data_IF_662062506881
#
_entry.id   IF_662062506881
#
_cell.length_a   1.000
_cell.length_b   1.000
_cell.length_c   1.000
_cell.angle_alpha   90.00
_cell.angle_beta   90.00
_cell.angle_gamma   90.00
#
_symmetry.space_group_name_H-M   'P 1'
#
loop_
_entity.id
_entity.type
_entity.pdbx_description
1 polymer ?
#
# COMPACT_ATOMS: atom_id res chain seq x y z
N UNK A 1 -48.90 57.89 -10.57
CA UNK A 1 -47.58 56.96 -9.74
C UNK A 1 -47.56 55.84 -9.05
N UNK A 2 -46.55 55.33 -9.42
CA UNK A 2 -45.83 53.93 -8.80
C UNK A 2 -46.56 53.63 -7.48
N UNK A 3 -47.07 52.33 -7.16
CA UNK A 3 -46.12 51.38 -6.38
C UNK A 3 -46.99 50.00 -6.19
N UNK A 4 -46.56 49.05 -6.93
CA UNK A 4 -46.83 47.55 -6.28
C UNK A 4 -46.48 46.95 -5.28
N UNK A 5 -47.15 46.60 -4.38
CA UNK A 5 -47.13 45.99 -3.16
C UNK A 5 -46.58 44.68 -3.28
N UNK A 6 -44.91 44.38 -2.77
CA UNK A 6 -44.26 43.26 -3.38
C UNK A 6 -44.89 42.10 -2.29
N UNK A 7 -45.54 41.20 -2.73
CA UNK A 7 -45.55 39.80 -2.28
C UNK A 7 -44.55 38.95 -2.09
N UNK A 8 -44.16 38.77 -1.15
CA UNK A 8 -42.90 38.16 -1.71
C UNK A 8 -41.60 37.95 -0.36
N UNK A 9 -42.07 37.44 0.92
CA UNK A 9 -40.98 37.34 1.87
C UNK A 9 -41.77 36.43 3.22
N UNK A 10 -42.84 36.24 3.23
CA UNK A 10 -42.89 35.02 4.04
C UNK A 10 -43.75 33.92 3.26
N UNK A 11 -43.50 32.22 3.85
CA UNK A 11 -43.93 31.14 3.70
C UNK A 11 -42.92 30.55 2.62
N UNK A 12 -41.58 29.96 2.25
CA UNK A 12 -41.40 28.38 2.36
C UNK A 12 -40.34 28.18 3.58
N UNK A 13 -40.22 28.20 4.59
CA UNK A 13 -39.65 27.00 5.06
C UNK A 13 -40.22 26.41 5.90
N UNK A 14 -40.35 25.31 5.03
CA UNK A 14 -40.26 23.63 5.29
C UNK A 14 -40.04 22.70 4.27
N UNK A 15 -39.47 21.77 4.32
CA UNK A 15 -39.14 20.68 3.44
C UNK A 15 -38.00 21.09 2.23
N UNK A 16 -36.71 20.88 2.12
CA UNK A 16 -36.35 19.35 1.44
C UNK A 16 -34.94 19.27 1.74
N UNK A 17 -34.81 18.42 2.92
CA UNK A 17 -33.21 17.67 3.13
C UNK A 17 -33.11 17.16 1.86
N UNK A 18 -32.40 18.21 0.72
CA UNK A 18 -31.77 17.68 -0.44
C UNK A 18 -30.65 17.30 -0.08
N UNK A 19 -29.63 16.49 0.28
CA UNK A 19 -28.48 15.29 0.32
C UNK A 19 -27.59 16.45 -0.75
N UNK A 20 -26.72 17.35 -0.78
CA UNK A 20 -25.95 17.41 -1.65
C UNK A 20 -24.82 16.92 -2.26
N UNK A 21 -25.19 16.36 -3.15
CA UNK A 21 -24.34 15.63 -3.60
C UNK A 21 -23.36 16.44 -4.66
N UNK A 22 -22.40 16.59 -3.87
CA UNK A 22 -21.11 17.46 -4.30
C UNK A 22 -20.06 16.73 -4.78
N UNK A 23 -20.43 16.40 -5.97
CA UNK A 23 -19.33 15.82 -6.94
C UNK A 23 -18.60 17.06 -7.57
N UNK A 24 -17.66 17.53 -7.00
CA UNK A 24 -16.26 18.09 -7.21
C UNK A 24 -15.16 17.48 -8.46
N UNK A 25 -15.76 18.28 -9.67
CA UNK A 25 -14.96 18.26 -10.23
C UNK A 25 -14.54 19.23 -11.38
N UNK A 26 -13.32 19.41 -11.74
CA UNK A 26 -12.32 20.44 -12.04
C UNK A 26 -11.37 20.33 -13.13
N UNK A 27 -11.38 20.73 -13.80
CA UNK A 27 -10.14 20.47 -15.05
C UNK A 27 -8.79 21.22 -14.77
N UNK A 28 -7.64 21.05 -15.22
CA UNK A 28 -6.40 21.39 -14.60
C UNK A 28 -6.12 22.84 -13.95
N UNK A 29 -6.08 23.27 -12.96
CA UNK A 29 -5.91 24.18 -12.22
C UNK A 29 -4.79 24.48 -11.68
N UNK A 30 -4.27 26.22 -11.36
CA UNK A 30 -2.82 26.14 -10.85
C UNK A 30 -3.39 25.74 -8.98
N UNK A 31 -4.44 25.78 -8.57
CA UNK A 31 -5.07 25.84 -7.19
C UNK A 31 -4.84 24.21 -6.58
N UNK A 32 -5.40 23.78 -5.18
CA UNK A 32 -5.54 22.57 -5.24
C UNK A 32 -7.06 22.64 -4.58
N UNK A 33 -7.59 21.27 -4.90
CA UNK A 33 -8.52 20.87 -4.57
C UNK A 33 -8.84 20.58 -2.99
N UNK A 34 -10.11 21.11 -2.27
CA UNK A 34 -10.11 20.86 -1.24
C UNK A 34 -11.69 20.41 -0.69
N UNK A 35 -12.08 19.65 0.11
CA UNK A 35 -13.51 19.07 0.16
C UNK A 35 -13.16 18.64 1.78
N UNK A 36 -14.26 19.79 2.38
CA UNK A 36 -14.44 19.31 4.03
C UNK A 36 -15.84 19.07 4.46
N UNK A 37 -15.72 17.81 5.88
CA UNK A 37 -17.04 17.19 5.53
C UNK A 37 -17.63 16.36 5.48
N UNK A 38 -18.84 15.70 5.89
CA UNK A 38 -19.03 14.25 5.63
C UNK A 38 -19.63 14.17 3.61
N UNK A 39 -18.92 14.11 2.58
CA UNK A 39 -19.51 14.02 1.04
C UNK A 39 -20.10 12.86 0.77
N UNK A 40 -21.41 13.28 -0.09
CA UNK A 40 -22.22 11.68 -0.30
C UNK A 40 -21.24 11.54 -1.82
N UNK A 41 -20.76 13.14 -2.45
CA UNK A 41 -20.03 12.67 -3.72
C UNK A 41 -18.75 12.12 -3.89
N UNK A 42 -18.01 11.89 -5.48
CA UNK A 42 -17.17 11.59 -5.02
C UNK A 42 -16.07 13.00 -5.68
N UNK A 43 -14.82 12.89 -5.30
CA UNK A 43 -13.50 14.22 -5.82
C UNK A 43 -13.04 13.78 -7.09
N UNK A 44 -13.24 14.54 -7.92
CA UNK A 44 -12.24 14.06 -9.40
C UNK A 44 -11.82 15.04 -9.82
N UNK A 45 -10.26 15.05 -10.46
CA UNK A 45 -9.29 15.97 -10.64
C UNK A 45 -9.11 15.08 -11.87
N UNK A 46 -9.27 16.29 -13.31
CA UNK A 46 -8.77 15.86 -14.54
C UNK A 46 -7.72 16.43 -14.64
N UNK A 47 -6.71 16.31 -15.42
CA UNK A 47 -5.44 17.48 -16.42
C UNK A 47 -4.30 17.21 -15.47
N UNK A 48 -3.38 18.08 -15.81
CA UNK A 48 -2.01 18.14 -14.84
C UNK A 48 -2.89 19.36 -13.75
N UNK A 49 -2.48 19.01 -12.23
CA UNK A 49 -3.23 19.73 -11.40
C UNK A 49 -1.63 20.36 -10.19
N UNK A 50 -1.43 21.77 -10.53
CA UNK A 50 -0.28 22.09 -9.60
C UNK A 50 -0.69 21.77 -8.09
N UNK A 51 -1.74 22.19 -7.72
CA UNK A 51 -1.96 21.72 -5.96
C UNK A 51 -2.58 20.50 -6.04
N UNK A 52 -2.76 19.74 -4.42
CA UNK A 52 -3.00 18.73 -3.95
C UNK A 52 -4.45 18.81 -3.98
N UNK A 53 -5.21 17.69 -3.66
CA UNK A 53 -6.45 16.94 -3.62
C UNK A 53 -6.43 16.60 -2.36
N UNK A 54 -7.10 17.03 -1.55
CA UNK A 54 -7.45 16.96 0.07
C UNK A 54 -9.03 17.30 0.46
N UNK A 55 -9.28 16.06 0.96
CA UNK A 55 -10.28 15.78 1.37
C UNK A 55 -10.41 15.50 3.00
N UNK A 56 -11.05 15.71 4.29
CA UNK A 56 -10.94 15.76 5.37
C UNK A 56 -12.42 15.55 5.58
N UNK A 57 -13.52 14.11 6.38
CA UNK A 57 -14.18 13.90 6.97
C UNK A 57 -14.72 12.80 5.96
N UNK A 58 -15.68 11.78 6.02
CA UNK A 58 -16.17 10.67 5.99
C UNK A 58 -16.96 10.58 4.68
N UNK A 59 -16.19 10.17 3.61
CA UNK A 59 -17.10 10.63 2.03
C UNK A 59 -17.22 9.30 1.68
N UNK A 60 -18.71 8.99 1.20
CA UNK A 60 -19.29 7.73 0.72
C UNK A 60 -18.45 7.47 -0.76
N UNK A 61 -18.24 8.57 -1.62
CA UNK A 61 -17.52 8.35 -2.70
C UNK A 61 -15.87 8.41 -2.95
N UNK A 62 -14.93 7.88 -3.84
CA UNK A 62 -14.06 8.45 -3.68
C UNK A 62 -13.44 9.19 -4.53
N UNK A 63 -11.91 9.01 -4.24
CA UNK A 63 -11.03 10.07 -4.55
C UNK A 63 -10.44 9.76 -6.03
N UNK A 64 -10.51 10.57 -7.04
CA UNK A 64 -10.22 9.94 -8.34
C UNK A 64 -8.96 10.98 -8.77
N UNK A 65 -7.81 11.07 -9.15
CA UNK A 65 -6.94 12.15 -9.97
C UNK A 65 -6.16 11.18 -11.36
N UNK A 66 -6.69 12.15 -12.32
CA UNK A 66 -6.37 11.36 -13.48
C UNK A 66 -5.65 12.69 -14.22
N UNK A 67 -4.19 12.44 -14.46
CA UNK A 67 -2.80 13.22 -15.21
C UNK A 67 -1.72 13.63 -13.79
N UNK A 68 -0.57 14.25 -14.46
CA UNK A 68 -0.03 14.17 -13.38
C UNK A 68 -0.02 15.30 -12.64
N UNK A 69 0.21 15.04 -11.03
CA UNK A 69 -0.03 16.02 -10.07
C UNK A 69 1.15 16.57 -9.07
N UNK A 70 1.16 18.15 -9.28
CA UNK A 70 2.44 18.42 -8.56
C UNK A 70 1.94 18.24 -6.88
N UNK A 71 1.06 18.20 -6.29
CA UNK A 71 0.27 18.08 -4.73
C UNK A 71 0.18 16.39 -4.69
N UNK A 72 0.62 16.13 -3.68
CA UNK A 72 -0.10 15.15 -2.83
C UNK A 72 -1.74 14.78 -2.98
N UNK A 73 -1.90 13.85 -2.93
CA UNK A 73 -4.00 13.28 -2.67
C UNK A 73 -3.79 12.73 -1.34
N UNK A 74 -4.65 13.79 -0.37
CA UNK A 74 -4.60 13.67 1.32
C UNK A 74 -6.42 13.36 1.63
N UNK A 75 -6.64 12.17 2.41
CA UNK A 75 -7.81 11.71 2.70
C UNK A 75 -7.76 11.23 4.45
N UNK A 76 -8.47 12.21 5.02
CA UNK A 76 -8.59 11.85 6.19
C UNK A 76 -10.39 11.82 6.72
N UNK A 77 -10.84 10.78 7.63
CA UNK A 77 -11.51 10.29 7.99
C UNK A 77 -11.39 9.15 6.92
N UNK A 78 -13.03 8.35 7.21
CA UNK A 78 -13.80 6.97 6.53
C UNK A 78 -13.92 7.36 5.42
N UNK A 79 -13.88 6.46 4.19
CA UNK A 79 -14.15 6.54 2.72
C UNK A 79 -14.24 5.35 2.65
N UNK A 80 -15.45 4.98 2.16
CA UNK A 80 -16.38 4.17 1.62
C UNK A 80 -15.80 3.75 0.11
N UNK A 81 -15.82 4.60 -0.89
CA UNK A 81 -14.75 5.12 -2.10
C UNK A 81 -13.44 4.37 -1.75
N UNK A 82 -12.61 4.52 -2.88
CA UNK A 82 -11.18 4.37 -3.03
C UNK A 82 -10.26 5.44 -3.12
N UNK A 83 -8.73 5.38 -3.03
CA UNK A 83 -8.34 6.97 -3.81
C UNK A 83 -7.54 5.96 -4.89
N UNK A 84 -7.82 6.59 -6.28
CA UNK A 84 -7.52 6.07 -7.35
C UNK A 84 -6.39 7.66 -8.02
N UNK A 85 -5.09 6.76 -8.51
CA UNK A 85 -4.39 7.95 -8.87
C UNK A 85 -3.64 7.71 -10.08
N UNK A 86 -3.68 8.02 -11.61
CA UNK A 86 -3.49 7.98 -12.66
C UNK A 86 -2.45 8.79 -13.02
N UNK A 87 -0.87 8.79 -13.62
CA UNK A 87 0.13 9.62 -13.71
C UNK A 87 1.19 9.42 -12.97
N UNK A 88 1.45 10.29 -13.33
CA UNK A 88 2.73 10.66 -12.13
C UNK A 88 2.96 11.77 -11.65
N UNK A 89 2.41 11.53 -9.68
CA UNK A 89 2.26 12.56 -8.90
C UNK A 89 3.60 12.82 -8.39
N UNK A 90 4.12 14.06 -8.04
CA UNK A 90 5.31 14.62 -7.27
C UNK A 90 5.09 14.32 -5.81
N UNK A 91 4.17 15.01 -5.71
CA UNK A 91 3.23 14.59 -3.88
C UNK A 91 3.24 12.85 -4.06
N UNK A 92 3.01 12.23 -2.40
CA UNK A 92 2.89 11.04 -2.35
C UNK A 92 1.02 10.82 -1.94
N UNK A 93 0.84 9.52 -1.60
CA UNK A 93 -0.94 10.02 -1.29
C UNK A 93 -1.03 9.48 -0.14
N UNK A 94 -2.20 9.71 0.68
CA UNK A 94 -2.26 9.51 2.37
C UNK A 94 -3.74 9.32 2.50
N UNK A 95 -3.79 8.53 2.94
CA UNK A 95 -5.20 8.00 3.52
C UNK A 95 -5.41 7.79 5.27
N UNK A 96 -5.73 8.46 6.04
CA UNK A 96 -5.90 8.16 7.52
C UNK A 96 -7.09 7.91 7.68
N UNK A 97 -7.78 6.74 8.57
CA UNK A 97 -9.09 6.31 9.01
C UNK A 97 -8.71 5.26 7.92
N UNK A 98 -10.51 4.49 8.39
CA UNK A 98 -11.36 3.59 7.51
C UNK A 98 -11.50 3.60 6.51
N UNK A 99 -10.76 2.81 5.20
CA UNK A 99 -11.24 2.89 4.04
C UNK A 99 -12.16 0.97 3.48
N UNK A 100 -13.43 1.36 3.15
CA UNK A 100 -13.59 -0.17 2.22
C UNK A 100 -13.17 0.33 1.31
N UNK A 101 -13.09 0.74 0.01
CA UNK A 101 -11.84 0.63 -1.40
C UNK A 101 -10.68 0.96 -0.91
N UNK A 102 -9.77 0.60 -2.43
CA UNK A 102 -8.34 0.10 -2.35
C UNK A 102 -7.55 1.62 -2.06
N UNK A 103 -5.76 1.69 -2.22
CA UNK A 103 -5.94 2.65 -2.74
C UNK A 103 -5.12 1.99 -3.85
N UNK A 104 -5.23 2.90 -4.96
CA UNK A 104 -4.60 2.64 -6.35
C UNK A 104 -3.64 3.75 -6.72
N UNK A 105 -2.13 3.30 -7.26
CA UNK A 105 -1.68 4.31 -7.84
C UNK A 105 -1.00 3.79 -9.20
N UNK A 106 -1.29 4.66 -10.23
CA UNK A 106 -0.63 4.06 -11.31
C UNK A 106 -0.06 5.01 -12.18
N UNK A 107 1.62 4.77 -12.74
CA UNK A 107 2.65 5.78 -13.01
C UNK A 107 3.32 5.95 -11.86
N UNK A 108 4.73 6.91 -12.51
CA UNK A 108 5.69 7.55 -11.84
C UNK A 108 5.44 8.45 -9.97
N UNK A 109 5.66 7.62 -8.85
CA UNK A 109 5.36 8.97 -8.05
C UNK A 109 6.86 9.12 -7.64
N UNK A 110 7.13 10.46 -6.64
CA UNK A 110 7.95 10.85 -5.94
C UNK A 110 7.92 10.42 -4.46
N UNK A 111 6.40 10.89 -4.05
CA UNK A 111 6.22 10.75 -2.92
C UNK A 111 5.56 9.34 -2.35
N UNK A 112 5.67 8.89 -1.35
CA UNK A 112 5.15 7.44 -0.75
C UNK A 112 3.81 7.63 -0.67
N UNK A 113 3.30 6.09 -0.73
CA UNK A 113 2.00 5.57 -0.42
C UNK A 113 1.59 5.68 1.02
N UNK A 114 1.27 6.01 2.02
CA UNK A 114 0.56 5.92 3.13
C UNK A 114 -1.10 5.40 3.53
N UNK A 115 -1.34 4.70 4.12
CA UNK A 115 -2.52 4.09 4.35
C UNK A 115 -2.45 4.04 5.72
N UNK A 116 -2.85 4.96 6.67
CA UNK A 116 -3.28 4.71 8.30
C UNK A 116 -4.50 4.18 8.92
N UNK A 117 -4.99 3.06 9.77
CA UNK A 117 -6.33 2.72 9.91
C UNK A 117 -6.56 1.02 8.94
N UNK A 118 -7.68 0.49 9.54
CA UNK A 118 -8.34 -0.28 9.19
C UNK A 118 -8.55 0.13 7.11
N UNK A 119 -8.12 -1.00 6.29
CA UNK A 119 -8.47 -0.87 4.91
C UNK A 119 -9.39 -2.28 4.42
N UNK A 120 -10.10 -2.53 3.77
CA UNK A 120 -11.05 -3.52 3.03
C UNK A 120 -10.59 -3.91 1.79
N UNK A 121 -10.01 -2.65 0.77
CA UNK A 121 -9.12 -2.59 -0.24
C UNK A 121 -8.06 -2.74 -0.18
N UNK A 122 -7.08 -3.54 -1.09
CA UNK A 122 -5.70 -3.28 -1.16
C UNK A 122 -5.13 -1.65 -1.39
N UNK A 123 -3.66 -2.16 -0.99
CA UNK A 123 -2.89 -0.97 -1.86
C UNK A 123 -2.20 -1.41 -2.80
N UNK A 124 -2.65 -0.61 -3.73
CA UNK A 124 -1.66 -0.96 -5.27
C UNK A 124 -0.83 0.11 -5.97
N UNK A 125 0.62 -0.17 -6.41
CA UNK A 125 1.21 0.77 -6.66
C UNK A 125 1.83 0.26 -8.12
N UNK A 126 1.46 0.71 -9.15
CA UNK A 126 2.19 0.54 -10.92
C UNK A 126 3.04 1.35 -11.21
N UNK A 127 4.25 0.82 -11.64
CA UNK A 127 5.39 1.88 -12.05
C UNK A 127 5.87 2.57 -10.83
N UNK A 128 7.89 3.41 -11.28
CA UNK A 128 8.75 3.68 -10.40
C UNK A 128 8.03 4.42 -9.41
N UNK A 129 8.19 4.35 -8.00
CA UNK A 129 7.82 4.67 -7.21
C UNK A 129 9.36 5.56 -6.10
N UNK A 130 9.61 6.60 -5.70
CA UNK A 130 10.77 6.84 -4.74
C UNK A 130 10.47 6.94 -3.55
N UNK A 131 9.06 7.49 -3.08
CA UNK A 131 8.80 6.98 -1.64
C UNK A 131 8.34 5.51 -1.43
N UNK A 132 8.29 5.10 -0.12
CA UNK A 132 7.79 4.10 0.50
C UNK A 132 6.77 3.61 0.16
N UNK A 133 6.01 2.72 0.46
CA UNK A 133 4.53 2.11 0.32
C UNK A 133 4.51 1.48 2.05
N UNK A 134 3.80 2.25 2.70
CA UNK A 134 3.11 2.38 4.48
C UNK A 134 1.93 1.72 4.65
N UNK A 135 1.60 0.29 4.93
CA UNK A 135 0.15 0.38 5.74
C UNK A 135 0.15 0.35 7.00
N UNK A 136 -0.54 0.92 7.67
CA UNK A 136 -0.50 0.60 9.23
C UNK A 136 -2.11 0.66 9.75
N UNK A 137 -2.00 -0.64 10.79
CA UNK A 137 -3.60 -0.97 10.71
C UNK A 137 -4.59 -2.44 10.05
N UNK A 138 -5.37 -2.87 10.15
CA UNK A 138 -5.41 -4.22 9.39
C UNK A 138 -5.73 -4.27 8.01
N UNK A 139 -5.55 -5.01 7.31
CA UNK A 139 -5.91 -4.63 5.58
C UNK A 139 -6.87 -5.88 4.98
N UNK A 140 -7.48 -5.98 4.69
CA UNK A 140 -8.32 -7.01 4.13
C UNK A 140 -7.41 -7.53 2.74
N UNK A 141 -7.41 -6.44 1.85
CA UNK A 141 -6.80 -6.63 0.63
C UNK A 141 -5.01 -6.98 0.89
N UNK A 142 -4.43 -7.18 0.13
CA UNK A 142 -2.76 -7.66 -0.38
C UNK A 142 -2.52 -6.34 -0.44
N UNK A 143 -1.09 -6.09 -0.40
CA UNK A 143 -0.37 -4.51 -0.85
C UNK A 143 0.63 -5.43 -1.81
N UNK A 144 0.64 -4.76 -3.20
CA UNK A 144 1.13 -4.97 -4.63
C UNK A 144 1.80 -3.52 -4.97
N UNK A 145 2.90 -3.69 -5.54
CA UNK A 145 3.88 -2.87 -6.22
C UNK A 145 4.83 -3.80 -7.43
N UNK A 146 4.42 -2.67 -8.07
CA UNK A 146 5.05 -3.68 -9.63
C UNK A 146 5.39 -2.06 -10.03
N UNK A 147 7.53 -2.51 -10.89
CA UNK A 147 8.04 -1.65 -10.83
C UNK A 147 8.89 -1.06 -10.15
N UNK A 148 9.89 -0.64 -10.24
CA UNK A 148 11.49 0.16 -9.52
C UNK A 148 10.76 0.97 -8.31
N UNK A 149 11.05 0.50 -6.97
CA UNK A 149 10.42 1.13 -6.02
C UNK A 149 12.25 1.75 -5.02
N UNK A 150 12.08 2.91 -4.94
CA UNK A 150 13.37 3.63 -3.91
C UNK A 150 13.13 3.44 -2.23
N UNK A 151 11.98 3.48 -2.11
CA UNK A 151 11.24 3.44 -0.58
C UNK A 151 11.39 1.74 -0.29
N UNK A 152 11.29 1.12 1.05
CA UNK A 152 10.66 -0.18 1.25
C UNK A 152 9.29 -0.68 1.29
N UNK A 153 9.07 -1.30 1.29
CA UNK A 153 7.23 -1.94 1.30
C UNK A 153 7.19 -2.04 3.19
N UNK A 154 6.50 -1.26 3.70
CA UNK A 154 6.14 -1.39 5.30
C UNK A 154 4.57 -2.30 5.30
N UNK A 155 4.33 -3.07 6.23
CA UNK A 155 3.09 -3.54 6.60
C UNK A 155 3.02 -4.01 8.46
N UNK A 156 2.74 -2.93 8.54
CA UNK A 156 2.11 -3.05 10.43
C UNK A 156 0.75 -3.39 10.09
N UNK A 157 0.04 -4.14 11.33
CA UNK A 157 -1.16 -4.84 11.30
C UNK A 157 -1.15 -6.36 10.65
N UNK A 158 -2.83 -6.44 10.75
CA UNK A 158 -3.08 -7.56 9.92
C UNK A 158 -2.88 -7.56 8.91
N UNK A 159 -3.05 -8.49 7.99
CA UNK A 159 -3.00 -8.41 6.57
C UNK A 159 -3.79 -9.66 6.08
N UNK A 160 -5.30 -9.77 5.46
CA UNK A 160 -5.62 -10.81 5.05
C UNK A 160 -5.37 -11.17 3.83
N UNK A 161 -4.53 -10.33 2.93
CA UNK A 161 -4.26 -10.61 1.53
C UNK A 161 -2.32 -10.64 1.33
N UNK A 162 -1.62 -10.63 0.79
CA UNK A 162 -0.19 -11.03 1.04
C UNK A 162 0.37 -9.44 0.56
N UNK A 163 1.86 -9.28 0.49
CA UNK A 163 2.62 -8.83 0.59
C UNK A 163 3.34 -9.03 -1.35
N UNK A 164 3.50 -8.51 -2.47
CA UNK A 164 3.86 -8.67 -3.48
C UNK A 164 4.65 -7.35 -3.60
N UNK A 165 6.03 -7.48 -4.03
CA UNK A 165 6.81 -6.79 -4.81
C UNK A 165 7.57 -7.20 -6.09
N UNK A 166 6.90 -6.68 -7.40
CA UNK A 166 8.19 -6.86 -8.37
C UNK A 166 8.44 -5.96 -9.31
N UNK A 167 9.58 -6.01 -9.53
CA UNK A 167 10.73 -5.15 -9.69
C UNK A 167 11.75 -5.07 -8.58
N UNK A 168 12.52 -3.95 -9.37
CA UNK A 168 13.57 -3.60 -8.35
C UNK A 168 13.32 -2.85 -6.70
N UNK A 169 13.49 -3.22 -5.61
CA UNK A 169 13.25 -2.09 -4.71
C UNK A 169 14.75 -2.26 -3.77
N UNK A 170 14.87 -0.78 -3.56
CA UNK A 170 16.05 -0.05 -3.16
C UNK A 170 15.86 -0.36 -1.29
N UNK A 171 14.85 0.14 -1.05
CA UNK A 171 14.54 -0.52 0.02
C UNK A 171 13.83 -2.00 0.83
N UNK A 172 14.00 -2.59 1.92
CA UNK A 172 13.25 -3.89 1.87
C UNK A 172 11.61 -4.25 2.26
N UNK A 173 11.63 -5.30 2.10
CA UNK A 173 10.23 -5.85 2.49
C UNK A 173 9.61 -5.85 3.48
N UNK A 174 8.89 -4.81 4.90
CA UNK A 174 9.08 -5.55 6.05
C UNK A 174 7.21 -5.38 6.23
N UNK A 175 6.95 -6.53 6.57
CA UNK A 175 5.83 -7.17 7.68
C UNK A 175 5.69 -7.49 9.25
N UNK A 176 5.01 -6.92 9.64
CA UNK A 176 4.96 -6.85 11.24
C UNK A 176 3.59 -7.61 11.40
N UNK A 177 2.97 -8.16 12.30
CA UNK A 177 1.77 -8.76 12.46
C UNK A 177 0.96 -10.25 11.41
N UNK A 178 -0.02 -10.60 12.06
CA UNK A 178 -0.46 -12.00 10.99
C UNK A 178 -0.94 -11.52 9.66
N UNK A 179 0.13 -12.39 8.68
CA UNK A 179 -0.55 -12.40 7.15
C UNK A 179 -1.24 -13.59 7.24
N UNK A 180 -2.43 -13.30 6.64
CA UNK A 180 -2.88 -14.55 6.05
C UNK A 180 -2.39 -14.63 4.48
N UNK A 181 -1.92 -14.05 3.89
CA UNK A 181 -1.36 -14.40 2.45
C UNK A 181 0.28 -14.02 2.76
N UNK A 182 1.00 -14.80 1.49
CA UNK A 182 2.56 -14.44 1.85
C UNK A 182 3.23 -13.44 1.48
N UNK A 183 4.39 -13.27 1.80
CA UNK A 183 5.42 -12.65 1.03
C UNK A 183 6.44 -12.66 -0.30
N UNK A 184 5.68 -11.70 -1.07
CA UNK A 184 6.39 -12.39 -2.53
C UNK A 184 7.21 -11.26 -2.85
N UNK A 185 8.58 -11.91 -3.15
CA UNK A 185 9.45 -10.22 -3.74
C UNK A 185 9.90 -10.96 -4.97
N UNK A 186 9.85 -10.45 -5.74
CA UNK A 186 10.33 -11.03 -7.69
C UNK A 186 11.52 -9.81 -8.01
N UNK A 187 12.57 -10.10 -8.27
CA UNK A 187 13.24 -8.94 -9.02
C UNK A 187 14.72 -8.29 -7.45
N UNK A 188 15.08 -7.35 -7.74
CA UNK A 188 16.36 -7.28 -7.45
C UNK A 188 16.19 -6.29 -6.07
N UNK A 189 16.54 -7.22 -4.37
CA UNK A 189 15.90 -6.15 -3.29
C UNK A 189 17.53 -5.60 -2.78
N UNK A 190 17.63 -4.17 -2.37
CA UNK A 190 18.81 -3.76 -2.18
C UNK A 190 18.28 -4.32 -0.30
N UNK A 191 17.34 -3.87 -0.04
CA UNK A 191 16.73 -4.24 1.65
C UNK A 191 16.62 -5.64 1.65
N UNK A 192 16.57 -6.18 2.84
CA UNK A 192 16.01 -7.59 3.49
C UNK A 192 14.40 -8.08 3.08
N UNK A 193 14.34 -9.17 3.39
CA UNK A 193 12.55 -9.25 3.46
C UNK A 193 12.86 -9.63 5.08
N UNK A 194 11.44 -9.02 6.17
CA UNK A 194 11.40 -8.96 7.55
C UNK A 194 9.79 -9.56 7.58
N UNK A 195 9.76 -10.56 8.54
CA UNK A 195 8.20 -10.73 8.43
C UNK A 195 8.35 -11.37 10.19
N UNK A 196 7.82 -10.87 11.05
CA UNK A 196 7.62 -10.59 12.21
C UNK A 196 5.95 -11.04 12.58
N UNK A 197 5.65 -12.02 13.36
CA UNK A 197 4.06 -12.63 13.25
C UNK A 197 3.76 -14.05 12.43
N UNK A 198 2.66 -14.35 12.74
CA UNK A 198 2.01 -15.43 12.05
C UNK A 198 1.88 -15.05 11.19
N UNK A 199 2.33 -15.92 9.52
CA UNK A 199 2.71 -16.02 8.29
C UNK A 199 1.60 -17.17 8.01
N UNK A 200 0.33 -17.19 7.37
CA UNK A 200 0.11 -18.40 6.85
C UNK A 200 0.40 -18.75 5.32
N UNK A 201 1.31 -17.97 4.50
CA UNK A 201 1.33 -18.16 3.53
C UNK A 201 3.41 -18.07 3.74
N UNK A 202 3.94 -18.64 2.79
CA UNK A 202 5.34 -18.71 3.06
C UNK A 202 5.85 -17.08 2.83
N UNK A 203 7.12 -17.29 2.54
CA UNK A 203 7.94 -15.94 2.18
C UNK A 203 8.89 -16.57 1.00
N UNK A 204 8.25 -16.00 0.20
CA UNK A 204 9.06 -16.27 -1.44
C UNK A 204 9.93 -14.79 -1.94
N UNK A 205 11.41 -14.69 -2.13
CA UNK A 205 12.53 -14.13 -3.14
C UNK A 205 12.93 -14.96 -4.21
N UNK A 206 12.49 -14.25 -5.15
CA UNK A 206 13.45 -14.46 -6.29
C UNK A 206 14.08 -13.58 -7.13
N UNK A 207 15.31 -13.86 -7.47
CA UNK A 207 16.04 -12.39 -7.92
C UNK A 207 17.42 -12.52 -6.95
N UNK A 208 17.89 -11.23 -7.05
CA UNK A 208 18.98 -11.21 -6.44
C UNK A 208 18.91 -10.01 -4.80
N UNK A 209 18.71 -10.45 -3.46
CA UNK A 209 18.76 -9.37 -2.36
C UNK A 209 20.12 -9.38 -1.72
N UNK A 210 20.46 -8.33 -1.37
CA UNK A 210 21.29 -8.19 -0.67
C UNK A 210 21.32 -7.86 0.53
N UNK A 211 20.21 -8.05 0.89
CA UNK A 211 19.21 -8.41 2.60
C UNK A 211 19.20 -10.14 3.10
N UNK A 212 19.47 -10.24 3.54
CA UNK A 212 18.62 -11.49 4.30
C UNK A 212 17.16 -11.07 3.82
N UNK A 213 16.62 -12.54 4.55
CA UNK A 213 15.18 -13.27 4.47
C UNK A 213 15.05 -13.72 5.82
N UNK A 214 14.37 -12.68 7.28
CA UNK A 214 14.31 -12.97 7.96
C UNK A 214 12.64 -13.41 8.48
N UNK A 215 12.10 -14.34 8.97
CA UNK A 215 10.86 -15.01 9.76
C UNK A 215 10.97 -14.65 10.60
N UNK A 216 10.01 -14.58 12.10
CA UNK A 216 10.05 -14.26 13.28
C UNK A 216 8.55 -15.07 13.33
N UNK A 217 8.19 -15.93 13.99
CA UNK A 217 7.00 -16.03 14.61
C UNK A 217 6.56 -17.22 13.46
N UNK A 218 5.68 -17.91 13.97
CA UNK A 218 4.68 -19.21 12.62
C UNK A 218 4.23 -19.29 11.67
N UNK A 219 4.92 -19.49 10.88
CA UNK A 219 4.75 -19.40 9.38
C UNK A 219 4.15 -21.04 8.67
N UNK A 220 2.95 -20.93 8.18
CA UNK A 220 2.51 -22.26 7.61
C UNK A 220 3.34 -22.34 6.21
N UNK A 221 3.40 -21.64 5.15
CA UNK A 221 4.17 -21.70 4.02
C UNK A 221 5.87 -22.04 4.51
N UNK A 222 6.26 -22.12 3.59
CA UNK A 222 7.85 -22.53 3.64
C UNK A 222 8.52 -20.71 3.68
N UNK A 223 9.84 -20.73 3.51
CA UNK A 223 10.52 -19.96 3.05
C UNK A 223 11.32 -19.90 2.12
N UNK A 224 11.73 -19.52 1.18
CA UNK A 224 12.04 -19.92 -0.46
C UNK A 224 12.92 -18.75 -0.85
N UNK A 225 13.93 -18.85 -1.32
CA UNK A 225 14.91 -17.95 -1.84
C UNK A 225 15.63 -18.29 -2.97
N UNK A 226 15.27 -17.84 -4.35
CA UNK A 226 16.01 -18.15 -5.14
C UNK A 226 16.62 -17.20 -6.07
N UNK A 227 17.98 -17.26 -6.37
CA UNK A 227 18.94 -15.98 -6.82
C UNK A 227 20.00 -16.03 -5.82
N UNK A 228 20.55 -14.65 -6.43
CA UNK A 228 21.80 -14.98 -5.46
C UNK A 228 21.34 -13.72 -4.07
N UNK A 229 21.43 -14.18 -3.21
CA UNK A 229 21.01 -13.84 -1.82
C UNK A 229 22.53 -13.32 -1.04
N UNK A 230 23.15 -11.92 -1.02
CA UNK A 230 24.32 -11.97 0.06
C UNK A 230 24.23 -12.14 1.47
N UNK A 231 23.12 -11.65 2.37
CA UNK A 231 22.24 -11.93 3.47
C UNK A 231 21.58 -13.67 3.82
N UNK A 232 21.95 -14.12 5.01
CA UNK A 232 21.26 -15.49 5.17
C UNK A 232 19.66 -15.36 5.72
N UNK A 233 19.35 -17.09 5.81
CA UNK A 233 17.99 -16.66 5.96
C UNK A 233 17.56 -17.44 7.27
N UNK A 234 17.21 -16.81 7.79
CA UNK A 234 16.88 -16.49 9.56
C UNK A 234 15.27 -16.59 9.57
N UNK A 235 15.19 -17.77 10.10
CA UNK A 235 13.86 -18.53 10.54
C UNK A 235 13.54 -18.72 12.00
N UNK A 236 12.82 -17.68 12.73
CA UNK A 236 12.74 -18.66 14.47
C UNK A 236 10.91 -18.07 14.77
N UNK A 237 10.60 -19.12 14.82
CA UNK A 237 9.13 -19.98 15.38
C UNK A 237 9.22 -21.76 14.96
N UNK A 238 7.64 -21.68 14.64
CA UNK A 238 7.11 -22.86 13.96
C UNK A 238 7.12 -22.44 12.66
N UNK A 239 7.84 -23.66 11.64
CA UNK A 239 7.86 -23.07 9.69
C UNK A 239 7.45 -24.26 9.62
N UNK A 240 6.24 -24.85 9.23
CA UNK A 240 5.58 -25.95 8.24
C UNK A 240 6.26 -25.89 6.81
N UNK A 241 6.87 -25.46 6.38
CA UNK A 241 6.43 -25.57 5.33
C UNK A 241 8.10 -25.86 4.27
N UNK A 242 8.84 -25.83 5.56
CA UNK A 242 10.15 -26.17 4.82
C UNK A 242 11.52 -24.69 4.73
N UNK A 243 12.35 -24.61 4.51
CA UNK A 243 13.78 -23.30 3.99
C UNK A 243 14.26 -24.05 2.71
N UNK A 244 13.99 -23.90 1.51
CA UNK A 244 14.63 -23.61 0.55
C UNK A 244 15.67 -22.61 -0.15
N UNK A 245 16.88 -22.71 -0.15
CA UNK A 245 17.66 -21.75 -1.16
C UNK A 245 18.65 -21.96 -2.04
N UNK A 246 18.02 -22.12 -3.17
CA UNK A 246 18.64 -21.87 -4.39
C UNK A 246 19.39 -20.62 -5.04
N UNK A 247 20.80 -20.97 -5.65
CA UNK A 247 21.42 -20.00 -6.60
C UNK A 247 22.42 -19.40 -5.08
N UNK A 248 22.95 -18.86 -5.51
CA UNK A 248 24.32 -17.95 -4.52
C UNK A 248 24.20 -17.57 -3.19
N UNK A 249 23.90 -17.91 -2.47
CA UNK A 249 23.57 -17.47 -1.26
C UNK A 249 24.99 -17.71 -0.81
N UNK A 250 25.47 -15.94 -0.23
CA UNK A 250 26.38 -16.09 0.66
C UNK A 250 26.56 -16.24 2.19
N UNK A 251 25.46 -15.57 2.63
CA UNK A 251 25.16 -16.06 4.01
C UNK A 251 24.40 -17.29 4.04
N UNK A 252 24.54 -17.83 5.74
CA UNK A 252 23.72 -19.13 5.81
C UNK A 252 22.59 -19.28 6.58
N UNK A 253 22.26 -20.11 6.67
CA UNK A 253 20.51 -20.77 6.45
C UNK A 253 20.18 -21.35 8.61
N UNK A 254 19.76 -20.33 9.02
CA UNK A 254 19.53 -20.53 10.66
C UNK A 254 18.19 -20.66 10.76
N UNK A 255 17.78 -21.99 11.62
CA UNK A 255 16.47 -22.03 11.70
C UNK A 255 16.11 -22.39 13.51
N UNK A 256 15.47 -21.66 13.91
CA UNK A 256 15.26 -21.99 15.58
C UNK A 256 13.94 -22.35 15.48
N UNK A 257 13.75 -23.00 16.45
CA UNK A 257 11.98 -23.74 16.80
C UNK A 257 11.66 -24.55 14.97
N UNK A 258 10.49 -24.85 15.62
CA UNK A 258 9.76 -26.65 15.29
C UNK A 258 10.04 -26.34 13.81
N UNK A 259 11.21 -26.66 13.29
CA UNK A 259 10.39 -26.54 11.56
C UNK A 259 10.21 -28.49 10.95
N UNK A 260 8.74 -28.09 10.32
CA UNK A 260 8.51 -29.82 9.95
C UNK A 260 8.57 -29.96 8.67
N UNK A 261 9.33 -29.13 7.78
CA UNK A 261 9.46 -29.03 6.24
C UNK A 261 11.06 -29.42 6.24
N UNK A 262 11.64 -29.97 5.56
CA UNK A 262 13.35 -30.14 5.37
C UNK A 262 14.08 -28.63 4.89
N UNK A 263 15.49 -28.14 5.24
CA UNK A 263 16.55 -27.42 5.32
C UNK A 263 16.95 -27.78 3.79
N UNK A 264 17.04 -26.86 2.55
CA UNK A 264 17.39 -27.69 1.53
C UNK A 264 18.04 -26.13 0.64
N UNK A 265 19.69 -26.34 0.76
CA UNK A 265 20.66 -25.47 0.16
C UNK A 265 21.74 -25.70 -0.79
N UNK A 266 21.42 -24.92 -1.87
CA UNK A 266 22.42 -25.32 -2.67
C UNK A 266 23.57 -24.55 -2.67
N UNK A 267 24.47 -24.61 -2.10
CA UNK A 267 25.15 -23.19 -0.73
C UNK A 267 26.67 -23.79 -1.94
N UNK A 268 27.86 -23.18 -1.99
CA UNK A 268 28.87 -23.46 -2.46
C UNK A 268 29.78 -24.07 -1.07
N UNK A 269 30.44 -24.48 -1.42
CA UNK A 269 31.19 -26.08 -0.32
C UNK A 269 31.28 -25.43 0.71
N UNK A 270 31.24 -23.51 1.07
CA UNK A 270 31.98 -22.96 2.09
C UNK A 270 31.26 -22.52 3.08
N UNK A 271 29.47 -22.18 2.64
CA UNK A 271 28.95 -22.23 3.14
C UNK A 271 27.59 -22.66 4.32
N UNK A 272 28.36 -23.80 4.63
CA UNK A 272 26.87 -24.67 5.67
C UNK A 272 28.21 -24.83 7.03
N UNK A 273 27.39 -24.20 7.70
CA UNK A 273 27.56 -24.07 9.66
C UNK A 273 26.28 -24.27 10.25
#
# INVERSE_FOLDING_TARGET
>A
MNRTIRFGTIAIALLVAFALVISVSVPAQAGGIWANGGNKGGIWANGGNKGGIWANGGNKGGIWANGGNKGGIWANGGNKGGIWANGGNKGGIWANGGNKGGIWANGGNKGGIWANGGNKGGIWANGGNKGGIWANGGNRGGIWANGGNKGGIWANGGNKGGIWANGGNKGGIWANGGNKGGIWANGGNKGGIWANGGNKGGIWANGGNKGGIWANGGNKGGIWANGGNKGGIWANGGNKGGIWANGGNKGGIWANGGNKGGIWANLPKDALM
#
